data_IF_309577944978
#
_entry.id   IF_309577944978
#
_cell.length_a   1.000
_cell.length_b   1.000
_cell.length_c   1.000
_cell.angle_alpha   90.00
_cell.angle_beta   90.00
_cell.angle_gamma   90.00
#
_symmetry.space_group_name_H-M   'P 1'
#
loop_
_entity.id
_entity.type
_entity.pdbx_description
1 polymer ?
#
# COMPACT_ATOMS: atom_id res chain seq x y z
N UNK A 1 46.02 20.52 24.59
CA UNK A 1 45.79 21.54 24.38
C UNK A 1 45.18 22.35 23.01
N UNK A 2 43.63 22.63 23.78
CA UNK A 2 42.85 23.91 22.76
C UNK A 2 42.38 22.50 21.94
N UNK A 3 40.44 22.49 21.48
CA UNK A 3 39.50 23.41 22.29
C UNK A 3 38.62 22.84 21.38
N UNK A 4 37.37 23.19 22.11
CA UNK A 4 35.89 22.54 22.06
C UNK A 4 35.37 23.75 21.57
N UNK A 5 34.59 23.48 20.51
CA UNK A 5 33.82 24.43 19.53
C UNK A 5 32.18 23.39 19.76
N UNK A 6 31.36 23.38 19.85
CA UNK A 6 30.14 24.17 20.31
C UNK A 6 29.59 24.15 18.81
N UNK A 7 28.18 24.26 18.57
CA UNK A 7 26.85 23.82 19.18
C UNK A 7 25.95 23.51 18.39
N UNK A 8 24.77 22.91 18.36
CA UNK A 8 23.37 22.54 18.04
C UNK A 8 23.13 23.47 16.78
N UNK A 9 22.28 22.89 15.55
CA UNK A 9 21.27 23.32 14.97
C UNK A 9 20.25 22.27 14.43
N UNK A 10 19.54 21.89 16.28
CA UNK A 10 18.11 21.52 15.72
C UNK A 10 17.68 22.71 14.58
N UNK A 11 17.04 22.42 13.37
CA UNK A 11 16.04 23.62 12.93
C UNK A 11 15.28 22.47 12.15
N UNK A 12 13.95 22.44 12.93
CA UNK A 12 12.92 22.11 11.76
C UNK A 12 12.44 23.11 10.88
N UNK A 13 12.44 22.59 9.46
CA UNK A 13 11.57 23.42 8.81
C UNK A 13 10.66 22.61 8.07
N UNK A 14 9.58 23.13 8.17
CA UNK A 14 8.07 23.31 7.89
C UNK A 14 7.93 23.21 6.18
N UNK A 15 6.98 22.47 5.64
CA UNK A 15 7.16 22.57 4.28
C UNK A 15 5.60 23.37 4.55
N UNK A 16 5.47 24.45 3.78
CA UNK A 16 4.06 25.24 3.66
C UNK A 16 3.20 25.07 2.87
N UNK A 17 1.92 24.67 2.23
CA UNK A 17 1.39 24.48 1.24
C UNK A 17 0.59 25.79 0.59
N UNK A 18 0.99 25.38 -0.98
CA UNK A 18 0.89 26.75 -1.84
C UNK A 18 -0.34 26.07 -2.51
N UNK A 19 -1.40 26.74 -1.24
CA UNK A 19 -3.10 27.10 -2.02
C UNK A 19 -2.99 27.56 -3.48
N UNK A 20 -3.99 28.06 -3.94
CA UNK A 20 -5.01 28.35 -5.21
C UNK A 20 -4.90 29.92 -4.61
N UNK A 21 -4.81 30.72 -5.20
CA UNK A 21 -5.64 32.03 -5.41
C UNK A 21 -5.51 32.21 -6.78
N UNK A 22 -6.57 32.13 -7.81
CA UNK A 22 -7.91 33.07 -7.66
C UNK A 22 -7.21 34.55 -8.43
N UNK A 23 -7.42 34.86 -9.74
CA UNK A 23 -7.21 36.19 -10.62
C UNK A 23 -8.42 36.44 -10.85
N UNK A 24 -9.23 37.04 -10.53
CA UNK A 24 -10.12 38.19 -11.24
C UNK A 24 -9.92 39.02 -11.33
N UNK A 25 -9.93 39.41 -12.70
CA UNK A 25 -10.13 41.41 -12.85
C UNK A 25 -9.83 41.08 -14.17
N UNK A 26 -11.45 41.85 -15.00
CA UNK A 26 -11.58 42.99 -15.58
C UNK A 26 -12.89 42.42 -16.84
N UNK A 27 -14.21 43.12 -16.03
CA UNK A 27 -15.20 43.55 -17.36
C UNK A 27 -14.91 45.23 -17.37
N UNK A 28 -14.88 44.70 -19.04
CA UNK A 28 -14.92 45.95 -20.00
C UNK A 28 -16.05 45.56 -21.37
N UNK A 29 -17.22 45.92 -21.46
CA UNK A 29 -17.89 45.22 -22.65
C UNK A 29 -17.38 46.15 -23.85
N UNK A 30 -18.01 45.66 -24.96
CA UNK A 30 -18.64 46.11 -25.97
C UNK A 30 -19.19 45.07 -26.74
N UNK A 31 -20.44 44.29 -27.57
CA UNK A 31 -21.14 43.78 -28.61
C UNK A 31 -20.38 44.55 -29.57
N UNK A 32 -20.66 43.70 -30.90
CA UNK A 32 -21.37 44.73 -31.91
C UNK A 32 -21.99 43.30 -32.83
N UNK A 33 -23.04 43.34 -32.78
CA UNK A 33 -23.96 42.39 -34.07
C UNK A 33 -23.59 43.01 -35.26
N UNK A 34 -23.25 41.93 -36.53
CA UNK A 34 -23.37 42.03 -37.29
C UNK A 34 -22.52 40.40 -37.94
N UNK A 35 -22.93 39.78 -38.52
CA UNK A 35 -23.38 39.37 -40.21
C UNK A 35 -22.69 39.28 -41.10
N UNK A 36 -23.33 38.21 -41.76
CA UNK A 36 -22.62 37.41 -42.79
C UNK A 36 -21.93 36.26 -42.94
N UNK A 37 -22.72 35.28 -43.65
CA UNK A 37 -22.05 34.24 -44.04
C UNK A 37 -20.53 33.96 -44.06
N UNK A 38 -20.07 32.66 -43.86
CA UNK A 38 -19.20 31.44 -44.43
C UNK A 38 -19.32 30.60 -44.10
N UNK A 39 -19.39 29.66 -44.17
CA UNK A 39 -19.09 28.29 -43.72
C UNK A 39 -17.78 28.32 -43.41
N UNK A 40 -17.58 27.35 -41.84
CA UNK A 40 -16.13 27.09 -41.47
C UNK A 40 -15.70 25.77 -42.35
N UNK A 41 -15.15 25.74 -42.83
CA UNK A 41 -14.45 24.29 -43.33
C UNK A 41 -13.76 24.24 -41.83
N UNK A 42 -13.74 22.95 -41.56
CA UNK A 42 -12.76 22.12 -40.87
C UNK A 42 -12.16 21.65 -40.90
N UNK A 43 -10.95 22.82 -41.12
CA UNK A 43 -9.07 22.32 -41.17
C UNK A 43 -8.96 22.22 -39.50
N UNK A 44 -9.03 20.88 -39.15
CA UNK A 44 -8.36 20.29 -38.01
C UNK A 44 -7.66 20.55 -38.84
N UNK A 45 -6.57 21.39 -37.27
CA UNK A 45 -5.43 21.53 -36.67
C UNK A 45 -4.20 20.31 -37.32
N UNK A 46 -3.53 20.59 -38.24
CA UNK A 46 -2.36 19.29 -38.67
C UNK A 46 -1.99 18.85 -36.89
N UNK A 47 -1.58 17.39 -36.97
CA UNK A 47 -1.67 16.98 -35.81
C UNK A 47 0.39 17.33 -35.46
N UNK A 48 0.03 18.01 -33.99
CA UNK A 48 1.36 18.17 -33.38
C UNK A 48 2.19 17.38 -33.48
N UNK A 49 3.34 17.64 -34.25
CA UNK A 49 4.43 16.69 -34.34
C UNK A 49 5.36 16.29 -32.70
N UNK A 50 4.90 17.41 -31.87
CA UNK A 50 5.08 17.02 -30.07
C UNK A 50 4.18 16.65 -30.01
N UNK A 51 4.48 15.05 -29.29
CA UNK A 51 3.86 14.35 -28.59
C UNK A 51 3.54 15.07 -26.90
N UNK A 52 2.13 15.34 -26.75
CA UNK A 52 1.66 15.83 -25.58
C UNK A 52 2.21 15.46 -24.25
N UNK A 53 2.96 15.05 -24.38
CA UNK A 53 3.74 14.47 -22.91
C UNK A 53 4.83 13.71 -23.15
N UNK A 54 6.00 14.94 -22.97
CA UNK A 54 7.93 14.37 -22.71
C UNK A 54 8.02 13.08 -21.71
N UNK A 55 8.46 12.19 -22.76
CA UNK A 55 8.84 10.93 -21.59
C UNK A 55 9.65 11.63 -20.45
N UNK A 56 9.47 10.98 -19.71
CA UNK A 56 10.78 11.36 -18.30
C UNK A 56 11.66 10.20 -18.36
N UNK A 57 13.44 10.21 -18.50
CA UNK A 57 14.16 9.20 -18.27
C UNK A 57 13.79 8.73 -16.64
N UNK A 58 13.71 6.94 -17.20
CA UNK A 58 13.54 6.10 -15.80
C UNK A 58 15.18 5.04 -16.01
N UNK A 59 15.80 5.05 -14.72
CA UNK A 59 17.17 4.29 -14.71
C UNK A 59 16.34 3.18 -13.93
N UNK A 60 16.99 2.46 -14.77
CA UNK A 60 17.02 0.63 -13.94
C UNK A 60 17.83 0.31 -13.30
N UNK A 61 17.39 -0.17 -12.21
CA UNK A 61 18.37 -1.34 -11.32
C UNK A 61 20.03 -1.34 -12.00
N UNK A 62 19.87 -2.17 -12.71
CA UNK A 62 21.15 -2.63 -13.61
C UNK A 62 21.92 -1.25 -13.80
N UNK A 63 21.52 -0.53 -14.32
CA UNK A 63 21.81 1.21 -14.95
C UNK A 63 22.43 1.69 -13.73
N UNK A 64 21.68 1.87 -12.86
CA UNK A 64 22.62 2.32 -11.66
C UNK A 64 23.58 1.91 -10.70
N UNK A 65 23.30 0.27 -10.93
CA UNK A 65 24.48 -0.04 -10.28
C UNK A 65 25.94 -0.16 -11.08
N UNK A 66 25.70 -0.10 -12.54
CA UNK A 66 26.53 -0.38 -12.98
C UNK A 66 27.75 0.71 -13.35
N UNK A 67 26.63 2.41 -12.70
CA UNK A 67 26.93 3.39 -12.82
C UNK A 67 27.95 3.54 -11.30
N UNK A 68 27.09 3.29 -10.46
CA UNK A 68 28.24 3.23 -9.11
C UNK A 68 29.34 2.26 -9.24
N UNK A 69 29.50 0.79 -9.51
CA UNK A 69 30.14 0.82 -9.92
C UNK A 69 31.73 1.43 -10.96
N UNK A 70 31.52 1.67 -11.97
CA UNK A 70 32.06 2.86 -12.72
C UNK A 70 32.89 4.20 -12.18
N UNK A 71 31.68 4.23 -11.63
CA UNK A 71 32.28 5.98 -10.11
C UNK A 71 33.20 5.28 -9.53
N UNK A 72 32.99 4.43 -8.50
CA UNK A 72 33.70 3.81 -7.00
C UNK A 72 35.09 3.15 -8.03
N UNK A 73 35.37 3.35 -9.59
CA UNK A 73 36.67 2.97 -9.73
C UNK A 73 37.15 4.32 -10.56
N UNK A 74 36.44 5.03 -10.63
CA UNK A 74 37.00 6.59 -10.55
C UNK A 74 38.04 7.30 -9.69
N UNK A 75 39.18 6.75 -9.67
CA UNK A 75 40.24 7.15 -8.87
C UNK A 75 40.77 8.41 -8.86
N UNK A 76 40.38 9.45 -10.42
CA UNK A 76 41.60 10.08 -10.21
C UNK A 76 40.68 11.62 -10.19
N UNK A 77 41.31 12.75 -10.03
CA UNK A 77 40.45 13.94 -9.52
C UNK A 77 40.29 14.62 -10.46
N UNK A 78 38.56 14.31 -10.33
CA UNK A 78 37.74 15.37 -11.51
C UNK A 78 37.01 14.24 -12.54
N UNK A 79 38.05 13.02 -12.84
CA UNK A 79 37.16 12.26 -13.38
C UNK A 79 36.01 11.79 -13.34
N UNK A 80 35.59 11.41 -11.78
CA UNK A 80 34.20 11.64 -11.36
C UNK A 80 33.25 12.23 -11.80
N UNK A 81 33.77 13.35 -11.88
CA UNK A 81 32.90 14.84 -12.40
C UNK A 81 33.05 15.22 -14.21
N UNK A 82 33.53 14.50 -14.71
CA UNK A 82 33.92 14.12 -16.17
C UNK A 82 32.71 13.10 -16.73
N UNK A 83 33.00 12.20 -15.68
CA UNK A 83 32.22 10.75 -16.01
C UNK A 83 30.80 10.91 -15.72
N UNK A 84 30.33 11.76 -14.93
CA UNK A 84 28.90 12.37 -14.62
C UNK A 84 28.34 13.05 -15.48
N UNK A 85 28.99 14.44 -16.31
CA UNK A 85 28.76 15.33 -16.71
C UNK A 85 28.03 14.37 -18.39
N UNK A 86 29.45 13.51 -18.80
CA UNK A 86 29.29 12.54 -19.96
C UNK A 86 27.92 11.73 -19.99
N UNK A 87 27.38 10.85 -18.98
CA UNK A 87 26.01 10.15 -18.76
C UNK A 87 24.99 11.35 -18.18
N UNK A 88 24.87 12.64 -18.03
CA UNK A 88 24.23 13.69 -18.07
C UNK A 88 23.24 13.29 -16.44
N UNK A 89 24.19 12.95 -15.26
CA UNK A 89 24.35 12.48 -13.91
C UNK A 89 24.72 13.87 -13.04
N UNK A 90 24.06 14.01 -11.92
CA UNK A 90 24.89 14.90 -11.11
C UNK A 90 24.53 14.02 -9.40
N UNK A 91 25.71 14.66 -8.60
CA UNK A 91 26.54 13.74 -7.73
C UNK A 91 25.11 13.32 -6.64
N UNK A 92 24.06 13.89 -6.94
CA UNK A 92 22.98 13.85 -5.67
C UNK A 92 22.16 12.80 -6.15
N UNK A 93 22.47 12.23 -7.44
CA UNK A 93 21.99 10.88 -8.05
C UNK A 93 22.72 9.70 -7.12
N UNK A 94 24.24 10.17 -7.16
CA UNK A 94 25.09 8.83 -6.72
C UNK A 94 24.93 9.08 -5.20
N UNK A 95 24.63 9.89 -3.98
CA UNK A 95 24.56 9.65 -2.99
C UNK A 95 23.25 9.04 -2.44
N UNK A 96 22.23 9.72 -3.50
CA UNK A 96 20.60 8.89 -3.58
C UNK A 96 20.98 7.50 -3.71
N UNK A 97 21.26 6.87 -4.98
CA UNK A 97 22.01 5.36 -5.28
C UNK A 97 22.55 4.45 -4.44
N UNK A 98 23.66 5.38 -3.60
CA UNK A 98 24.31 4.53 -2.52
C UNK A 98 23.32 4.37 -1.34
N UNK A 99 23.00 5.18 -1.16
CA UNK A 99 21.44 5.01 -0.13
C UNK A 99 20.12 3.79 -0.53
N UNK A 100 20.02 3.76 -1.51
CA UNK A 100 18.99 2.80 -2.31
C UNK A 100 20.19 1.39 -2.32
N UNK A 101 20.78 1.16 -2.67
CA UNK A 101 22.02 0.36 -2.43
C UNK A 101 21.80 -0.51 -1.19
N UNK A 102 22.33 0.13 -0.37
CA UNK A 102 22.38 0.46 1.31
C UNK A 102 21.62 -0.25 1.68
N UNK A 103 20.35 0.47 1.67
CA UNK A 103 18.62 -0.21 1.64
C UNK A 103 18.31 -1.66 0.84
N UNK A 104 19.20 -2.44 0.24
CA UNK A 104 18.58 -3.74 -0.69
C UNK A 104 17.86 -3.01 -2.00
N UNK A 105 17.42 -1.86 -2.04
CA UNK A 105 16.60 -1.71 -2.52
C UNK A 105 16.61 -1.66 -4.02
N UNK A 106 18.02 -1.03 -4.69
CA UNK A 106 18.68 -1.81 -6.26
C UNK A 106 18.27 -3.25 -6.46
N UNK A 107 18.72 -4.33 -5.01
CA UNK A 107 18.30 -5.48 -5.81
C UNK A 107 17.15 -5.79 -5.52
N UNK A 108 16.11 -5.57 -4.86
CA UNK A 108 14.43 -5.61 -4.46
C UNK A 108 13.86 -4.78 -5.74
N UNK A 109 14.52 -4.00 -6.77
CA UNK A 109 13.77 -3.02 -7.76
C UNK A 109 13.79 -4.25 -8.75
N UNK A 110 14.18 -5.42 -9.43
CA UNK A 110 13.64 -6.48 -9.82
C UNK A 110 12.15 -5.95 -9.84
N UNK A 111 11.54 -6.14 -10.83
CA UNK A 111 9.77 -6.03 -11.28
C UNK A 111 9.61 -7.15 -10.62
N UNK A 112 9.10 -6.93 -9.07
CA UNK A 112 8.36 -7.30 -8.13
C UNK A 112 6.70 -7.25 -8.49
N UNK A 113 6.24 -8.09 -8.79
CA UNK A 113 4.47 -8.20 -9.44
C UNK A 113 4.15 -7.43 -8.63
N UNK A 114 4.21 -5.97 -8.80
CA UNK A 114 2.85 -5.02 -7.51
C UNK A 114 1.42 -5.53 -7.86
N UNK A 115 1.11 -5.78 -6.48
CA UNK A 115 0.01 -6.27 -5.94
C UNK A 115 0.10 -6.97 -4.64
N UNK A 116 -1.19 -7.40 -4.43
CA UNK A 116 -1.50 -8.12 -2.96
C UNK A 116 -0.19 -9.38 -2.60
N UNK A 117 0.43 -9.14 -1.38
CA UNK A 117 1.23 -10.15 -1.08
C UNK A 117 0.60 -11.18 -0.99
N UNK A 118 0.76 -12.48 -2.21
CA UNK A 118 0.23 -13.87 -1.45
C UNK A 118 0.29 -14.20 0.07
N UNK A 119 -0.68 -14.31 0.70
CA UNK A 119 -0.81 -14.87 1.96
C UNK A 119 -0.50 -16.32 2.29
N UNK A 120 0.48 -16.55 2.93
CA UNK A 120 0.25 -17.93 3.18
C UNK A 120 -0.79 -18.69 3.86
N UNK A 121 -1.28 -19.22 2.93
CA UNK A 121 -2.38 -20.34 3.05
C UNK A 121 -2.03 -21.10 4.66
N UNK A 122 -2.84 -20.80 5.50
CA UNK A 122 -2.61 -21.08 6.93
C UNK A 122 -3.08 -22.97 6.96
N UNK A 123 -1.88 -23.88 6.96
CA UNK A 123 -2.22 -25.20 6.57
C UNK A 123 -3.09 -25.84 8.02
N UNK A 124 -3.42 -25.09 8.93
CA UNK A 124 -4.13 -25.71 9.96
C UNK A 124 -5.92 -24.38 9.66
N UNK A 125 -6.06 -24.27 8.42
CA UNK A 125 -7.58 -23.24 8.39
C UNK A 125 -8.32 -24.64 7.66
N UNK A 126 -8.40 -25.99 7.16
CA UNK A 126 -8.82 -27.03 7.03
C UNK A 126 -9.39 -27.63 8.39
N UNK A 127 -8.87 -27.82 8.72
CA UNK A 127 -8.78 -28.24 10.34
C UNK A 127 -9.83 -27.90 11.20
N UNK A 128 -9.49 -26.62 11.18
CA UNK A 128 -10.43 -25.54 11.89
C UNK A 128 -12.15 -25.76 11.59
N UNK A 129 -11.77 -25.15 10.09
CA UNK A 129 -12.99 -25.15 9.60
C UNK A 129 -14.10 -26.95 9.77
N UNK A 130 -13.18 -27.66 9.91
CA UNK A 130 -13.66 -29.13 10.26
C UNK A 130 -14.07 -29.33 11.58
N UNK A 131 -13.70 -28.60 12.18
CA UNK A 131 -13.70 -28.98 14.20
C UNK A 131 -15.09 -27.65 14.16
N UNK A 132 -15.33 -26.55 13.47
CA UNK A 132 -16.41 -25.54 13.79
C UNK A 132 -17.81 -26.32 13.45
N UNK A 133 -17.22 -27.13 12.21
CA UNK A 133 -18.31 -27.84 11.85
C UNK A 133 -19.09 -28.99 13.05
N UNK A 134 -17.91 -29.60 13.57
CA UNK A 134 -18.31 -30.71 14.45
C UNK A 134 -19.01 -29.91 15.41
N UNK A 135 -18.45 -29.21 16.11
CA UNK A 135 -18.79 -28.35 17.50
C UNK A 135 -20.32 -27.35 17.16
N UNK A 136 -20.63 -26.92 15.93
CA UNK A 136 -21.88 -26.75 15.39
C UNK A 136 -22.67 -27.70 15.46
N UNK A 137 -22.77 -29.13 14.97
CA UNK A 137 -23.20 -30.11 14.06
C UNK A 137 -23.75 -30.97 16.16
N UNK A 138 -22.90 -30.66 17.49
CA UNK A 138 -22.97 -30.88 18.22
C UNK A 138 -23.70 -30.34 19.30
N UNK A 139 -23.55 -29.14 19.35
CA UNK A 139 -24.38 -28.11 20.52
C UNK A 139 -26.06 -28.19 19.55
N UNK A 140 -26.40 -28.49 18.40
CA UNK A 140 -27.82 -28.36 18.02
C UNK A 140 -28.37 -29.82 18.45
N UNK A 141 -27.66 -30.70 18.51
CA UNK A 141 -28.19 -31.98 19.39
C UNK A 141 -28.14 -31.84 20.83
N UNK A 142 -27.51 -31.46 21.64
CA UNK A 142 -27.29 -30.79 22.84
C UNK A 142 -28.93 -30.05 22.89
N UNK A 143 -28.88 -28.78 22.45
CA UNK A 143 -30.11 -27.96 22.36
C UNK A 143 -31.54 -28.68 21.98
N UNK A 144 -31.43 -29.79 21.49
CA UNK A 144 -32.46 -30.61 21.20
C UNK A 144 -32.37 -31.36 22.17
N UNK A 145 -31.63 -32.37 22.92
CA UNK A 145 -32.04 -32.79 23.98
C UNK A 145 -32.59 -32.27 25.29
N UNK A 146 -31.47 -31.33 25.74
CA UNK A 146 -32.24 -30.25 26.29
C UNK A 146 -33.65 -29.39 26.29
N UNK A 147 -34.42 -29.59 25.05
CA UNK A 147 -35.25 -29.26 25.12
C UNK A 147 -36.48 -30.64 24.88
N UNK A 148 -35.99 -31.56 24.94
CA UNK A 148 -36.82 -32.38 25.57
C UNK A 148 -36.57 -32.69 26.68
N UNK A 149 -35.84 -32.51 27.51
CA UNK A 149 -35.84 -33.20 28.92
C UNK A 149 -36.45 -31.74 29.52
N UNK A 150 -36.27 -30.59 28.71
CA UNK A 150 -37.18 -29.57 29.36
C UNK A 150 -38.69 -29.40 29.86
N UNK A 151 -39.04 -30.17 28.08
CA UNK A 151 -40.30 -30.07 27.81
C UNK A 151 -40.97 -31.43 29.21
N UNK A 152 -40.18 -32.93 28.92
CA UNK A 152 -40.69 -34.05 29.76
C UNK A 152 -40.55 -33.28 31.62
N UNK A 153 -39.99 -32.16 31.79
CA UNK A 153 -39.95 -31.52 33.21
C UNK A 153 -40.97 -30.40 33.50
N UNK A 154 -41.57 -29.59 32.53
CA UNK A 154 -42.80 -29.17 32.38
C UNK A 154 -44.12 -30.26 32.76
N UNK A 155 -44.17 -30.91 31.75
CA UNK A 155 -45.04 -32.25 31.53
C UNK A 155 -45.66 -32.76 33.04
N UNK A 156 -44.60 -33.39 33.37
CA UNK A 156 -44.19 -33.74 34.84
C UNK A 156 -44.91 -33.39 36.19
N UNK A 157 -44.78 -31.91 35.94
CA UNK A 157 -44.63 -30.41 37.38
C UNK A 157 -46.33 -30.25 36.68
N UNK A 158 -46.70 -30.17 35.49
CA UNK A 158 -48.14 -30.06 34.93
C UNK A 158 -49.44 -31.21 35.91
N UNK A 159 -48.44 -32.40 35.58
CA UNK A 159 -49.33 -33.51 36.18
C UNK A 159 -49.19 -34.43 37.35
N UNK A 160 -47.94 -33.66 37.64
CA UNK A 160 -47.86 -34.34 39.46
C UNK A 160 -47.18 -35.55 39.05
N UNK A 161 -46.30 -35.98 38.02
CA UNK A 161 -46.18 -37.34 38.02
C UNK A 161 -44.23 -37.17 38.40
N UNK A 162 -44.48 -37.72 39.54
CA UNK A 162 -42.87 -38.34 40.25
C UNK A 162 -41.73 -38.14 38.49
N UNK A 163 -40.83 -37.60 38.89
CA UNK A 163 -39.37 -37.80 37.64
C UNK A 163 -38.72 -38.94 38.67
N UNK A 164 -38.11 -39.53 37.95
CA UNK A 164 -36.36 -40.82 38.56
C UNK A 164 -35.29 -39.73 38.38
N UNK A 165 -34.91 -39.09 38.98
CA UNK A 165 -33.34 -38.26 38.75
C UNK A 165 -32.28 -39.37 38.65
N UNK A 166 -31.77 -39.53 37.42
CA UNK A 166 -30.75 -40.35 37.11
C UNK A 166 -29.76 -39.85 38.19
N UNK A 167 -29.19 -40.26 38.88
CA UNK A 167 -27.54 -39.94 39.51
C UNK A 167 -26.63 -39.74 38.58
N UNK A 168 -25.99 -38.53 38.77
CA UNK A 168 -25.13 -37.82 38.16
C UNK A 168 -23.95 -38.54 38.17
N UNK A 169 -23.60 -38.64 36.88
CA UNK A 169 -22.34 -39.33 36.59
C UNK A 169 -21.04 -38.28 37.32
N UNK A 170 -20.77 -39.13 38.24
CA UNK A 170 -19.54 -38.36 38.67
C UNK A 170 -17.99 -38.54 38.00
N UNK A 171 -18.00 -37.10 37.62
CA UNK A 171 -16.32 -36.66 36.74
C UNK A 171 -15.38 -37.77 36.12
N UNK A 172 -15.49 -38.74 35.59
CA UNK A 172 -14.63 -39.62 34.89
C UNK A 172 -13.59 -38.37 34.00
N UNK A 173 -13.00 -37.40 34.60
CA UNK A 173 -11.65 -37.14 34.36
C UNK A 173 -10.86 -38.26 34.32
N UNK A 174 -10.21 -38.50 32.66
CA UNK A 174 -8.89 -39.15 32.54
C UNK A 174 -8.79 -38.72 30.95
N UNK A 175 -7.44 -38.26 31.42
CA UNK A 175 -6.60 -37.76 30.46
C UNK A 175 -6.56 -36.82 29.38
#
# INVERSE_FOLDING_TARGET
MREKYLSSITGVVDLPPDGGTEGARRATGVSPSNGSAEEPFLMSPPDPEVPEKKARRRFTAKYKLQILQEADACTEPGQLGAFLRSKGLYSSNLTTWRRQRDEGLLDALSPKKRGRKEKEKNPLAPRVAELERETKKLTRKLKRAEAIIEFQKKISEILGIPQEDLPEEEERGSS
#
